data_IF_289883749591
#
_entry.id   IF_289883749591
#
_cell.length_a   1.000
_cell.length_b   1.000
_cell.length_c   1.000
_cell.angle_alpha   90.00
_cell.angle_beta   90.00
_cell.angle_gamma   90.00
#
_symmetry.space_group_name_H-M   'P 1'
#
loop_
_entity.id
_entity.type
_entity.pdbx_description
1 polymer ?
#
# COMPACT_ATOMS: atom_id res chain seq x y z
N UNK A 1 27.24 23.91 -21.90
CA UNK A 1 27.10 24.83 -20.84
C UNK A 1 25.57 23.40 -20.31
N UNK A 2 26.41 22.58 -19.62
CA UNK A 2 25.09 21.93 -19.26
C UNK A 2 24.81 22.69 -17.72
N UNK A 3 23.07 23.03 -17.97
CA UNK A 3 22.44 23.59 -16.70
C UNK A 3 22.33 22.47 -15.77
N UNK A 4 23.00 22.14 -14.90
CA UNK A 4 22.27 21.16 -13.38
C UNK A 4 21.78 22.09 -12.72
N UNK A 5 20.05 21.40 -13.18
CA UNK A 5 19.20 22.47 -12.19
C UNK A 5 19.54 21.59 -10.79
N UNK A 6 19.76 22.04 -9.76
CA UNK A 6 19.68 21.43 -8.54
C UNK A 6 18.33 21.93 -7.72
N UNK A 7 17.63 20.86 -7.80
CA UNK A 7 16.55 20.64 -7.49
C UNK A 7 16.40 20.89 -6.08
N UNK A 8 16.37 22.08 -5.54
CA UNK A 8 15.93 22.21 -3.78
C UNK A 8 15.15 21.38 -3.12
N UNK A 9 15.65 20.54 -2.39
CA UNK A 9 15.03 19.20 -1.55
C UNK A 9 13.37 19.52 -0.81
N UNK A 10 13.40 21.06 -1.06
CA UNK A 10 12.14 21.55 -0.52
C UNK A 10 11.08 21.08 -1.89
N UNK A 11 11.58 21.72 -3.07
CA UNK A 11 10.58 21.21 -3.87
C UNK A 11 9.98 20.28 -4.42
N UNK A 12 11.11 19.40 -4.44
CA UNK A 12 10.84 17.68 -4.49
C UNK A 12 9.91 16.95 -3.51
N UNK A 13 9.99 17.63 -2.13
CA UNK A 13 9.36 17.25 -0.68
C UNK A 13 7.52 17.80 -1.57
N UNK A 14 7.36 19.00 -1.61
CA UNK A 14 6.16 19.80 -2.44
C UNK A 14 5.34 19.15 -3.26
N UNK A 15 6.03 18.82 -4.08
CA UNK A 15 5.70 17.73 -5.72
C UNK A 15 5.38 16.49 -5.40
N UNK A 16 6.13 15.72 -4.22
CA UNK A 16 5.60 14.55 -3.78
C UNK A 16 4.46 14.38 -3.13
N UNK A 17 4.13 15.41 -2.24
CA UNK A 17 3.14 15.51 -0.93
C UNK A 17 1.87 16.27 -2.32
N UNK A 18 2.37 17.02 -3.32
CA UNK A 18 1.07 17.28 -4.65
C UNK A 18 0.85 15.81 -5.15
N UNK A 19 1.57 14.99 -5.22
CA UNK A 19 1.19 13.59 -6.47
C UNK A 19 0.57 12.77 -5.28
N UNK A 20 0.87 12.24 -4.23
CA UNK A 20 0.49 11.56 -3.08
C UNK A 20 -0.95 12.15 -2.84
N UNK A 21 -1.65 13.08 -2.61
CA UNK A 21 -2.72 13.94 -2.41
C UNK A 21 -3.51 14.05 -3.58
N UNK A 22 -3.47 13.69 -4.61
CA UNK A 22 -3.94 13.32 -6.04
C UNK A 22 -4.04 11.92 -5.95
N UNK A 23 -2.87 11.04 -5.65
CA UNK A 23 -3.23 9.49 -5.84
C UNK A 23 -4.74 9.79 -4.93
N UNK A 24 -4.38 10.06 -3.70
CA UNK A 24 -5.65 9.42 -2.80
C UNK A 24 -7.31 10.39 -3.04
N UNK A 25 -7.22 11.74 -4.00
CA UNK A 25 -8.36 12.01 -4.18
C UNK A 25 -9.21 10.98 -5.47
N UNK A 26 -8.51 10.04 -5.70
CA UNK A 26 -8.98 9.18 -7.13
C UNK A 26 -9.08 8.04 -6.44
N UNK A 27 -8.93 7.34 -5.06
CA UNK A 27 -9.72 6.35 -3.88
C UNK A 27 -10.88 6.32 -3.95
N UNK A 28 -11.19 5.67 -3.82
CA UNK A 28 -12.78 5.51 -3.32
C UNK A 28 -12.71 4.51 -2.16
N UNK A 29 -13.76 4.28 -1.50
CA UNK A 29 -13.84 3.10 -0.36
C UNK A 29 -13.33 4.14 1.30
N UNK A 30 -12.83 5.59 1.07
CA UNK A 30 -12.32 5.83 2.23
C UNK A 30 -13.46 6.60 2.51
N UNK A 31 -13.74 6.83 4.05
CA UNK A 31 -13.78 7.93 4.53
C UNK A 31 -13.26 9.44 4.99
N UNK A 32 -11.73 9.10 5.36
CA UNK A 32 -11.02 9.98 5.82
C UNK A 32 -9.43 9.80 5.69
N UNK A 33 -8.71 10.48 5.37
CA UNK A 33 -7.35 10.34 5.16
C UNK A 33 -6.03 11.52 5.92
N UNK A 34 -4.97 11.20 6.07
CA UNK A 34 -3.70 11.96 6.82
C UNK A 34 -2.39 11.18 5.91
N UNK A 35 -1.69 12.91 5.23
CA UNK A 35 -1.05 12.50 4.46
C UNK A 35 0.25 12.85 5.25
N UNK A 36 1.62 11.88 6.23
CA UNK A 36 2.85 12.97 6.59
C UNK A 36 3.68 12.37 5.86
N UNK A 37 5.07 13.23 5.67
CA UNK A 37 6.45 12.53 5.44
C UNK A 37 6.74 11.73 6.67
N UNK A 38 7.24 10.56 5.69
CA UNK A 38 8.28 9.78 7.06
C UNK A 38 9.31 10.41 7.48
N UNK A 39 9.18 10.52 8.61
CA UNK A 39 10.50 11.08 9.06
C UNK A 39 11.80 10.16 9.42
N UNK A 40 12.34 10.09 9.84
CA UNK A 40 13.56 9.05 9.98
C UNK A 40 13.06 8.01 11.39
N UNK A 41 12.52 8.85 12.38
CA UNK A 41 12.33 7.84 13.29
C UNK A 41 10.94 7.02 13.42
N UNK A 42 9.55 7.17 12.81
CA UNK A 42 8.66 6.68 12.25
C UNK A 42 9.02 5.94 11.21
N UNK A 43 9.56 6.39 10.31
CA UNK A 43 10.48 5.55 9.15
C UNK A 43 11.06 4.34 9.76
N UNK A 44 11.68 4.60 10.68
CA UNK A 44 12.38 3.44 11.68
C UNK A 44 11.58 2.27 11.74
N UNK A 45 10.94 2.76 12.73
CA UNK A 45 9.44 1.85 13.23
C UNK A 45 8.92 1.55 11.75
N UNK A 46 8.11 2.02 11.10
CA UNK A 46 7.58 1.61 9.56
C UNK A 46 8.60 0.79 8.88
N UNK A 47 9.94 1.15 8.70
CA UNK A 47 10.79 0.50 8.37
C UNK A 47 11.30 -0.56 9.06
N UNK A 48 11.06 -0.87 10.57
CA UNK A 48 11.35 -1.83 11.11
C UNK A 48 10.24 -3.21 11.05
N UNK A 49 8.80 -2.42 10.95
CA UNK A 49 7.62 -3.25 10.31
C UNK A 49 8.12 -3.60 8.95
N UNK A 50 8.59 -3.17 7.86
CA UNK A 50 9.08 -3.15 6.43
C UNK A 50 9.86 -4.15 6.52
N UNK A 51 11.00 -4.13 7.48
CA UNK A 51 12.00 -5.06 7.51
C UNK A 51 11.85 -6.70 7.97
N UNK A 52 10.83 -6.36 8.89
CA UNK A 52 10.37 -7.78 9.30
C UNK A 52 9.43 -7.79 7.42
N UNK A 53 8.72 -7.17 6.82
CA UNK A 53 8.06 -7.51 5.66
C UNK A 53 9.23 -8.19 4.35
N UNK A 54 10.74 -7.22 3.98
CA UNK A 54 11.31 -7.84 3.34
C UNK A 54 12.19 -8.78 3.46
N UNK A 55 12.54 -9.05 4.80
CA UNK A 55 12.62 -10.69 4.97
C UNK A 55 11.59 -11.46 4.38
N UNK A 56 11.60 -12.17 3.27
CA UNK A 56 10.62 -12.54 2.79
C UNK A 56 10.47 -14.34 3.54
N UNK A 57 11.55 -14.53 4.45
CA UNK A 57 11.68 -15.64 5.92
C UNK A 57 10.96 -15.59 6.61
N UNK A 58 10.10 -14.86 6.75
CA UNK A 58 9.08 -14.80 7.56
C UNK A 58 7.70 -14.25 7.26
N UNK A 59 6.92 -14.69 6.11
CA UNK A 59 6.11 -14.26 5.69
C UNK A 59 4.60 -15.70 6.20
N UNK A 60 3.82 -15.71 7.12
CA UNK A 60 3.23 -16.58 7.36
C UNK A 60 2.22 -17.31 6.38
N UNK A 61 2.57 -16.80 5.21
CA UNK A 61 1.22 -17.24 3.97
C UNK A 61 1.53 -16.82 3.15
N UNK A 62 2.04 -17.53 1.58
CA UNK A 62 2.41 -17.18 0.36
C UNK A 62 1.14 -17.76 -0.53
N UNK A 63 0.49 -16.84 -1.34
CA UNK A 63 -0.13 -17.32 -2.57
C UNK A 63 0.26 -16.66 -3.91
N UNK A 64 0.34 -17.87 -4.85
CA UNK A 64 0.35 -17.33 -5.97
C UNK A 64 -0.62 -17.62 -6.92
N UNK A 65 -0.48 -16.53 -8.08
CA UNK A 65 -2.01 -16.94 -8.83
C UNK A 65 -1.45 -16.50 -9.89
N UNK A 66 -1.52 -17.82 -11.27
CA UNK A 66 -1.49 -17.60 -12.40
C UNK A 66 -1.63 -16.57 -13.21
N UNK A 67 -1.70 -15.95 -14.03
CA UNK A 67 -1.86 -14.80 -15.04
C UNK A 67 -2.74 -15.64 -16.04
N UNK A 68 -4.00 -15.18 -16.85
CA UNK A 68 -4.84 -13.75 -16.74
C UNK A 68 -5.57 -13.56 -15.29
N UNK A 69 -5.45 -13.39 -14.25
CA UNK A 69 -6.28 -12.84 -13.03
C UNK A 69 -7.17 -11.50 -13.18
N UNK A 70 -8.17 -12.02 -12.93
CA UNK A 70 -9.39 -10.81 -12.59
C UNK A 70 -9.59 -10.31 -11.14
N UNK A 71 -9.59 -8.91 -11.66
CA UNK A 71 -9.96 -7.82 -10.63
C UNK A 71 -10.78 -8.21 -9.50
N UNK A 72 -11.65 -8.52 -9.95
CA UNK A 72 -12.78 -9.57 -9.22
C UNK A 72 -12.18 -10.83 -8.42
N UNK A 73 -12.01 -11.52 -8.75
CA UNK A 73 -11.22 -12.68 -8.54
C UNK A 73 -10.19 -12.64 -7.27
N UNK A 74 -8.99 -11.30 -7.38
CA UNK A 74 -8.21 -10.90 -6.51
C UNK A 74 -8.52 -10.41 -5.20
N UNK A 75 -9.79 -9.44 -5.51
CA UNK A 75 -10.51 -8.73 -4.35
C UNK A 75 -11.26 -10.16 -3.33
N UNK A 76 -11.89 -10.79 -3.83
CA UNK A 76 -12.53 -12.02 -3.28
C UNK A 76 -11.74 -12.94 -2.60
N UNK A 77 -9.99 -13.09 -3.07
CA UNK A 77 -8.87 -13.56 -2.60
C UNK A 77 -8.88 -12.73 -1.20
N UNK A 78 -8.29 -11.49 -1.22
CA UNK A 78 -8.22 -10.69 -0.62
C UNK A 78 -8.91 -10.49 0.69
N UNK A 79 -10.50 -11.05 0.25
CA UNK A 79 -11.58 -10.51 1.30
C UNK A 79 -11.79 -11.68 2.28
N UNK A 80 -11.14 -12.94 2.10
CA UNK A 80 -11.18 -14.49 2.25
C UNK A 80 -10.28 -14.31 3.39
N UNK A 81 -8.73 -14.03 2.99
CA UNK A 81 -7.33 -13.44 3.65
C UNK A 81 -8.19 -12.75 4.98
N UNK A 82 -8.33 -11.66 4.73
CA UNK A 82 -8.77 -10.91 6.18
C UNK A 82 -9.67 -11.03 6.40
N UNK A 83 -10.84 -11.74 6.36
CA UNK A 83 -11.67 -12.44 7.13
C UNK A 83 -12.87 -11.61 8.07
N UNK A 84 -12.85 -10.28 6.86
CA UNK A 84 -14.01 -9.67 7.19
C UNK A 84 -14.40 -8.58 8.49
N UNK A 85 -13.14 -8.44 9.13
CA UNK A 85 -13.26 -8.02 10.52
C UNK A 85 -13.30 -6.04 10.17
N UNK A 86 -13.44 -5.79 11.11
CA UNK A 86 -13.97 -4.39 11.03
C UNK A 86 -12.54 -3.66 10.95
N UNK A 87 -11.75 -3.17 9.38
CA UNK A 87 -10.86 -2.93 9.40
C UNK A 87 -11.24 -0.95 8.85
N UNK A 88 -10.64 -0.23 9.73
CA UNK A 88 -10.95 1.34 9.77
C UNK A 88 -9.36 1.20 9.42
N UNK A 89 -8.57 1.38 9.79
CA UNK A 89 -7.34 2.14 9.82
C UNK A 89 -6.60 1.24 9.10
N UNK A 90 -5.68 1.50 7.97
CA UNK A 90 -4.43 1.37 6.77
C UNK A 90 -3.40 1.87 6.83
N UNK A 91 -1.98 2.01 6.89
CA UNK A 91 -1.32 2.63 5.70
C UNK A 91 -0.78 2.37 5.01
N UNK A 92 -0.87 3.50 3.61
CA UNK A 92 -0.07 3.05 3.16
C UNK A 92 1.26 3.48 2.36
N UNK A 93 2.41 2.82 1.93
CA UNK A 93 3.38 4.15 1.61
C UNK A 93 3.48 4.79 -0.04
N UNK A 94 3.93 6.07 -0.38
CA UNK A 94 3.84 6.74 -1.20
C UNK A 94 5.37 6.64 -1.70
N UNK A 95 5.68 6.13 -2.76
CA UNK A 95 7.24 6.36 -3.00
C UNK A 95 8.31 6.17 -2.34
N UNK A 96 7.65 5.55 -0.69
CA UNK A 96 8.54 5.50 0.11
C UNK A 96 8.99 6.19 1.22
N UNK A 97 8.17 7.60 0.42
CA UNK A 97 8.44 9.06 1.33
C UNK A 97 7.25 9.23 2.17
N UNK A 98 6.59 9.43 2.09
CA UNK A 98 5.28 9.61 2.27
C UNK A 98 4.59 8.45 2.71
N UNK A 99 3.45 8.70 3.92
CA UNK A 99 2.90 7.48 4.84
C UNK A 99 1.16 8.49 4.79
N UNK A 100 0.47 7.66 3.95
CA UNK A 100 -0.63 7.84 3.34
C UNK A 100 -1.80 7.32 4.75
N UNK A 101 -2.37 7.72 5.48
CA UNK A 101 -3.11 7.05 6.82
C UNK A 101 -4.54 7.17 6.06
N UNK A 102 -5.26 5.97 6.05
CA UNK A 102 -6.55 5.95 5.43
C UNK A 102 -6.94 5.03 6.33
N UNK A 103 -8.72 5.82 6.62
CA UNK A 103 -9.56 5.26 6.68
C UNK A 103 -10.88 4.45 6.42
N UNK A 104 -10.56 3.44 5.57
CA UNK A 104 -11.38 2.70 5.12
C UNK A 104 -12.69 2.20 5.12
N UNK A 105 -13.89 2.23 4.51
CA UNK A 105 -15.42 2.03 5.37
C UNK A 105 -15.90 0.87 4.10
N UNK A 106 -15.40 0.85 2.79
CA UNK A 106 -15.21 0.41 1.75
C UNK A 106 -14.27 -0.69 1.57
N UNK A 107 -13.74 -1.83 1.38
CA UNK A 107 -12.26 -2.41 1.37
C UNK A 107 -11.94 -2.44 -0.43
N UNK A 108 -13.76 -3.53 -1.05
CA UNK A 108 -13.92 -3.40 -2.60
C UNK A 108 -13.94 -2.40 -3.45
N UNK A 109 -14.26 -1.21 -3.07
CA UNK A 109 -14.29 -0.20 -3.69
C UNK A 109 -12.82 0.62 -3.75
N UNK A 110 -12.23 0.30 -1.96
CA UNK A 110 -10.82 1.03 -2.36
C UNK A 110 -9.46 0.13 -2.99
N UNK A 111 -9.98 -1.12 -2.79
CA UNK A 111 -8.76 -1.91 -3.73
C UNK A 111 -8.82 -1.84 -5.19
N UNK A 112 -10.46 -2.04 -5.77
CA UNK A 112 -11.13 -1.60 -6.88
C UNK A 112 -10.23 -0.09 -7.75
N UNK A 113 -9.91 0.97 -6.84
CA UNK A 113 -9.29 2.02 -6.73
C UNK A 113 -8.01 1.99 -7.10
N UNK A 114 -7.49 1.51 -6.40
CA UNK A 114 -6.10 1.46 -6.43
C UNK A 114 -5.78 0.74 -7.83
N UNK A 115 -6.43 -0.63 -8.05
CA UNK A 115 -5.56 -1.46 -9.37
C UNK A 115 -5.85 -0.74 -10.27
N UNK A 116 -7.28 0.13 -10.18
CA UNK A 116 -7.50 1.05 -11.74
C UNK A 116 -6.58 2.14 -11.68
N UNK A 117 -5.92 3.00 -10.41
CA UNK A 117 -4.68 3.85 -10.47
C UNK A 117 -3.70 3.65 -11.30
N UNK A 118 -3.10 2.34 -10.18
CA UNK A 118 -1.68 1.74 -10.52
C UNK A 118 -1.55 1.08 -11.75
N UNK A 119 -2.51 0.71 -12.38
CA UNK A 119 -3.27 -0.64 -13.74
C UNK A 119 -2.34 -1.84 -13.62
N UNK A 120 -1.74 -2.02 -12.36
CA UNK A 120 -1.22 -3.09 -11.78
C UNK A 120 -2.08 -3.98 -10.26
N UNK A 121 -1.35 -4.89 -9.82
CA UNK A 121 -2.10 -5.38 -8.66
C UNK A 121 -0.99 -5.03 -7.60
N UNK A 122 -0.04 -4.54 -7.76
CA UNK A 122 1.29 -3.84 -7.16
C UNK A 122 0.66 -3.38 -5.83
N UNK A 123 0.82 -3.85 -4.59
CA UNK A 123 0.20 -3.15 -3.19
C UNK A 123 0.75 -3.80 -2.41
N UNK A 124 1.29 -2.22 -1.33
CA UNK A 124 1.29 -2.68 -0.11
C UNK A 124 0.93 -1.79 1.33
N UNK A 125 -0.10 -2.65 2.17
CA UNK A 125 -1.17 -1.95 3.04
C UNK A 125 -0.69 -2.93 4.43
N UNK A 126 -0.61 -1.49 5.37
CA UNK A 126 -0.39 -2.38 6.86
C UNK A 126 -1.61 -1.78 7.29
N UNK A 127 -2.05 -2.65 8.23
CA UNK A 127 -3.54 -2.53 9.05
C UNK A 127 -3.19 -2.35 10.33
N UNK A 128 -3.75 -1.16 10.87
CA UNK A 128 -3.48 -0.94 12.69
C UNK A 128 -3.95 -1.56 13.65
N UNK A 129 -5.42 -2.28 13.16
CA UNK A 129 -6.23 -2.71 14.75
C UNK A 129 -7.08 -3.95 14.00
N UNK A 130 -6.88 -4.90 13.85
CA UNK A 130 -5.51 -5.63 14.22
C UNK A 130 -4.35 -5.42 13.27
N UNK A 131 -3.08 -5.44 14.13
CA UNK A 131 -2.12 -5.32 13.04
C UNK A 131 -1.97 -6.45 12.06
N UNK A 132 -2.22 -6.22 10.49
CA UNK A 132 -1.84 -6.76 9.90
C UNK A 132 -1.14 -6.75 8.31
N UNK A 133 -0.51 -7.36 7.57
CA UNK A 133 0.18 -6.78 6.43
C UNK A 133 -0.41 -7.53 5.13
N UNK A 134 -1.14 -6.80 3.94
CA UNK A 134 -0.69 -7.46 2.87
C UNK A 134 0.02 -6.83 2.16
N UNK A 135 0.71 -7.54 1.26
CA UNK A 135 1.75 -7.26 -0.10
C UNK A 135 1.37 -7.60 -0.88
N UNK A 136 1.52 -7.25 -2.03
CA UNK A 136 0.73 -7.78 -3.46
C UNK A 136 2.07 -7.21 -4.51
N UNK A 137 2.53 -8.32 -5.11
CA UNK A 137 3.45 -7.98 -6.45
C UNK A 137 2.71 -8.64 -6.87
N UNK A 138 2.66 -8.25 -8.09
CA UNK A 138 2.35 -8.58 -9.60
C UNK A 138 3.35 -8.18 -10.67
N UNK A 139 4.17 -9.53 -11.41
CA UNK A 139 4.68 -9.97 -11.98
C UNK A 139 4.00 -10.18 -13.24
N UNK A 140 5.01 -10.60 -14.74
CA UNK A 140 4.62 -10.46 -16.02
C UNK A 140 3.70 -11.69 -16.35
N UNK A 141 3.97 -12.94 -15.20
CA UNK A 141 3.26 -14.43 -15.49
C UNK A 141 2.48 -14.23 -14.33
N UNK A 142 2.84 -13.83 -12.94
CA UNK A 142 2.18 -14.57 -11.34
C UNK A 142 1.80 -12.75 -10.66
N UNK A 143 0.90 -13.01 -9.56
CA UNK A 143 0.82 -12.26 -9.14
C UNK A 143 0.95 -13.03 -7.37
N UNK A 144 2.30 -12.49 -6.73
CA UNK A 144 2.07 -13.09 -5.33
C UNK A 144 1.72 -12.19 -4.26
N UNK A 145 0.33 -12.85 -3.33
CA UNK A 145 0.01 -12.80 -2.08
C UNK A 145 0.80 -12.63 -0.79
N UNK A 146 1.27 -12.07 -0.05
CA UNK A 146 2.39 -11.98 1.41
C UNK A 146 1.32 -11.47 2.16
N UNK A 147 0.94 -12.09 3.38
CA UNK A 147 0.06 -11.82 4.16
C UNK A 147 0.69 -12.21 5.78
N UNK A 148 0.41 -11.29 6.39
CA UNK A 148 0.70 -11.54 8.10
C UNK A 148 -0.47 -11.33 9.00
N UNK A 149 -1.39 -12.50 9.80
CA UNK A 149 -2.17 -11.73 10.47
C UNK A 149 -1.61 -12.08 11.94
N UNK A 150 -0.97 -11.08 12.53
CA UNK A 150 -1.27 -10.82 14.06
C UNK A 150 -2.65 -10.85 14.61
N UNK A 151 -2.55 -11.97 15.84
CA UNK A 151 -3.93 -11.90 16.48
C UNK A 151 -3.71 -11.63 17.89
#
# INVERSE_FOLDING_TARGET
MIITYIMNNKLEKKLLYIKAKEYVSQLKGIESFTISYVNDEDFVWYKKQLKLFFKIDQIDSLITLEHPISKKELIEIINKILKNKTFSKCIQLFEEKIAIHLNINNLDDFLNSIFRYNQTFDLSLLFLEPERILVINDDEYEVHLHYCINN
#
